data_IF_506151444853
#
_entry.id   IF_506151444853
#
_cell.length_a   1.000
_cell.length_b   1.000
_cell.length_c   1.000
_cell.angle_alpha   90.00
_cell.angle_beta   90.00
_cell.angle_gamma   90.00
#
_symmetry.space_group_name_H-M   'P 1'
#
loop_
_entity.id
_entity.type
_entity.pdbx_description
1 polymer ?
#
# COMPACT_ATOMS: atom_id res chain seq x y z
N UNK A 1 14.98 -8.08 43.63
CA UNK A 1 16.14 -8.01 43.18
C UNK A 1 16.03 -7.84 41.97
N UNK A 2 17.11 -6.43 41.46
CA UNK A 2 16.90 -5.74 40.08
C UNK A 2 17.38 -7.32 38.88
N UNK A 3 16.32 -7.18 37.78
CA UNK A 3 16.70 -7.89 36.66
C UNK A 3 17.51 -7.49 35.74
N UNK A 4 18.61 -8.57 35.58
CA UNK A 4 20.04 -8.50 34.98
C UNK A 4 19.64 -7.50 33.62
N UNK A 5 20.57 -6.88 33.13
CA UNK A 5 20.36 -5.54 31.57
C UNK A 5 21.47 -6.16 30.89
N UNK A 6 21.03 -6.29 29.81
CA UNK A 6 21.87 -6.66 28.35
C UNK A 6 22.02 -5.64 27.97
N UNK A 7 23.01 -5.16 27.67
CA UNK A 7 23.18 -3.76 26.10
C UNK A 7 23.72 -4.30 25.06
N UNK A 8 22.74 -3.80 23.82
CA UNK A 8 23.26 -4.65 22.30
C UNK A 8 23.63 -3.42 21.33
N UNK A 9 24.82 -3.46 20.73
CA UNK A 9 24.86 -1.96 19.82
C UNK A 9 24.61 -3.35 18.75
N UNK A 10 23.88 -2.44 17.70
CA UNK A 10 23.69 -2.97 16.36
C UNK A 10 24.04 -1.53 15.10
N UNK A 11 24.71 -2.14 14.19
CA UNK A 11 25.02 -0.99 13.28
C UNK A 11 24.84 -1.92 11.61
N UNK A 12 24.02 -1.23 11.27
CA UNK A 12 24.12 -1.55 9.78
C UNK A 12 24.47 -0.22 8.80
N UNK A 13 25.69 -1.07 8.80
CA UNK A 13 26.75 -0.22 7.67
C UNK A 13 25.89 -0.23 6.10
N UNK A 14 25.88 0.77 5.33
CA UNK A 14 24.94 1.06 3.92
C UNK A 14 26.05 1.27 3.43
N UNK A 15 25.97 0.73 1.36
CA UNK A 15 26.95 1.17 0.46
C UNK A 15 26.83 2.60 0.04
N UNK A 16 25.65 3.16 0.59
CA UNK A 16 25.49 5.04 -0.02
C UNK A 16 24.98 5.50 1.06
N UNK A 17 25.49 6.73 1.16
CA UNK A 17 25.00 7.91 1.72
C UNK A 17 23.34 8.03 2.20
N UNK A 18 23.37 8.18 3.62
CA UNK A 18 21.86 8.23 3.74
C UNK A 18 21.44 9.88 3.73
N UNK A 19 20.06 10.26 3.22
CA UNK A 19 19.86 11.59 3.60
C UNK A 19 19.21 11.83 4.97
N UNK A 20 19.19 11.02 6.44
CA UNK A 20 18.82 11.71 7.30
C UNK A 20 20.47 11.39 8.28
N UNK A 21 21.40 11.80 7.14
CA UNK A 21 22.58 12.22 8.45
C UNK A 21 22.66 12.71 9.27
N UNK A 22 23.00 12.58 10.55
CA UNK A 22 22.84 13.86 11.82
C UNK A 22 22.44 13.56 12.86
N UNK A 23 20.94 12.87 12.29
CA UNK A 23 19.41 12.38 13.13
C UNK A 23 20.40 11.68 14.35
N UNK A 24 19.12 12.10 15.58
CA UNK A 24 19.93 11.69 16.77
C UNK A 24 18.31 11.06 17.33
N UNK A 25 17.90 9.89 17.08
CA UNK A 25 16.34 9.65 17.68
C UNK A 25 16.30 8.67 18.82
N UNK A 26 14.86 9.05 19.74
CA UNK A 26 14.69 7.65 20.44
C UNK A 26 13.14 7.47 19.81
N UNK A 27 13.44 5.73 19.60
CA UNK A 27 13.18 4.96 19.11
C UNK A 27 11.80 3.77 20.30
N UNK A 28 10.79 4.69 20.25
CA UNK A 28 10.17 3.42 21.18
C UNK A 28 10.11 1.91 20.82
N UNK A 29 9.60 1.31 21.68
CA UNK A 29 9.30 -0.41 21.64
C UNK A 29 7.62 0.19 20.97
N UNK A 30 7.72 -1.17 19.75
CA UNK A 30 6.29 -1.54 19.26
C UNK A 30 5.05 -1.67 20.26
N UNK A 31 5.05 -2.07 21.38
CA UNK A 31 4.66 -2.42 22.61
C UNK A 31 4.15 -1.45 23.75
N UNK A 32 4.54 -0.26 23.64
CA UNK A 32 4.32 0.74 24.82
C UNK A 32 2.87 1.32 24.92
N UNK A 33 2.44 0.37 25.44
CA UNK A 33 0.55 0.69 25.89
C UNK A 33 0.84 2.03 26.84
N UNK A 34 0.14 3.27 25.94
CA UNK A 34 -0.19 4.15 26.94
C UNK A 34 -0.73 3.93 28.31
N UNK A 35 -0.37 3.95 29.67
CA UNK A 35 -0.79 3.71 30.13
C UNK A 35 -0.06 3.83 31.64
N UNK A 36 1.07 3.35 32.23
CA UNK A 36 1.56 3.75 33.10
C UNK A 36 3.03 3.55 33.72
N UNK A 37 3.95 3.08 32.42
CA UNK A 37 5.43 3.54 32.38
C UNK A 37 6.18 4.48 30.86
N UNK A 38 6.56 5.21 31.22
CA UNK A 38 7.60 5.77 30.07
C UNK A 38 7.88 5.08 28.79
N UNK A 39 7.54 4.96 27.62
CA UNK A 39 7.72 4.05 26.49
C UNK A 39 9.24 4.04 26.37
N UNK A 40 9.68 2.50 26.71
CA UNK A 40 11.28 2.21 26.80
C UNK A 40 11.62 2.59 25.45
N UNK A 41 12.77 3.21 24.94
CA UNK A 41 13.50 3.06 24.52
C UNK A 41 14.50 2.96 23.69
N UNK A 42 14.99 2.53 22.46
CA UNK A 42 16.36 2.74 22.17
C UNK A 42 16.91 3.93 21.31
N UNK A 43 17.84 4.17 21.90
CA UNK A 43 18.80 5.48 20.91
C UNK A 43 19.06 4.91 19.40
N UNK A 44 18.82 5.40 18.61
CA UNK A 44 19.41 5.54 17.27
C UNK A 44 20.29 6.37 16.84
N UNK A 45 21.64 6.44 16.46
CA UNK A 45 21.66 7.21 15.57
C UNK A 45 22.43 7.33 14.14
N UNK A 46 22.15 7.70 13.16
CA UNK A 46 22.23 7.89 11.71
C UNK A 46 23.15 8.48 11.28
N UNK A 47 24.26 7.95 10.70
CA UNK A 47 25.21 8.81 9.78
C UNK A 47 25.14 8.50 8.49
N UNK A 48 26.05 8.94 7.49
CA UNK A 48 25.94 9.18 6.44
C UNK A 48 26.20 7.80 5.81
N UNK A 49 26.86 6.63 6.37
CA UNK A 49 27.45 5.56 6.12
C UNK A 49 26.85 4.00 6.69
N UNK A 50 26.14 4.58 7.86
CA UNK A 50 26.03 3.50 8.94
C UNK A 50 24.66 4.27 9.92
N UNK A 51 23.46 3.44 10.05
CA UNK A 51 22.78 3.44 11.85
C UNK A 51 23.56 2.88 12.65
N UNK A 52 23.15 3.25 13.49
CA UNK A 52 23.58 2.71 14.73
C UNK A 52 22.41 2.63 15.82
N UNK A 53 22.42 1.59 16.45
CA UNK A 53 21.26 1.40 17.67
C UNK A 53 21.95 0.70 18.32
N UNK A 54 21.40 1.80 19.85
CA UNK A 54 22.16 1.37 21.00
C UNK A 54 20.90 0.81 22.05
N UNK A 55 20.55 -0.41 22.52
CA UNK A 55 19.53 -1.13 23.19
C UNK A 55 19.84 -1.39 24.43
N UNK A 56 19.33 -1.73 25.81
CA UNK A 56 19.27 -2.52 26.25
C UNK A 56 17.30 -3.31 26.99
N UNK A 57 17.74 -4.44 26.75
CA UNK A 57 17.01 -5.76 27.23
C UNK A 57 16.78 -6.57 28.89
N UNK A 58 16.15 -6.47 28.68
CA UNK A 58 16.31 -7.68 30.02
C UNK A 58 16.29 -9.22 29.87
N UNK A 59 16.10 -9.50 28.61
CA UNK A 59 16.30 -10.88 28.29
C UNK A 59 17.35 -10.99 27.25
N UNK A 60 18.26 -12.00 28.01
CA UNK A 60 19.43 -12.33 26.85
C UNK A 60 19.22 -13.07 25.70
N UNK A 61 19.56 -12.48 25.27
CA UNK A 61 19.16 -13.15 23.23
C UNK A 61 20.43 -13.10 22.68
N UNK A 62 20.98 -13.79 22.05
CA UNK A 62 21.96 -14.24 21.10
C UNK A 62 22.23 -13.03 20.05
N UNK A 63 23.47 -12.78 19.34
CA UNK A 63 23.34 -11.93 18.35
C UNK A 63 22.95 -12.30 17.06
N UNK A 64 22.77 -13.58 16.67
CA UNK A 64 22.38 -14.36 15.72
C UNK A 64 21.03 -14.34 15.29
N UNK A 65 20.46 -14.64 16.81
CA UNK A 65 18.79 -14.46 17.10
C UNK A 65 18.48 -13.44 16.57
N UNK A 66 19.00 -12.27 17.35
CA UNK A 66 18.64 -10.24 16.77
C UNK A 66 18.39 -10.25 15.73
N UNK A 67 19.06 -10.95 14.26
CA UNK A 67 19.14 -10.87 13.09
C UNK A 67 18.12 -12.14 12.58
N UNK A 68 18.35 -13.01 12.96
CA UNK A 68 17.43 -13.97 12.05
C UNK A 68 15.87 -14.26 12.45
N UNK A 69 15.58 -13.91 14.22
CA UNK A 69 14.03 -13.73 14.56
C UNK A 69 13.19 -12.82 14.23
N UNK A 70 12.39 -12.85 13.14
CA UNK A 70 11.36 -11.83 12.81
C UNK A 70 10.67 -11.35 13.83
N UNK A 71 10.30 -12.02 14.87
CA UNK A 71 9.29 -11.82 16.00
C UNK A 71 9.97 -11.11 17.26
N UNK A 72 11.57 -11.00 17.25
CA UNK A 72 12.23 -10.07 18.32
C UNK A 72 12.19 -8.85 17.79
N UNK A 73 11.79 -8.57 19.72
CA UNK A 73 12.26 -6.52 19.11
C UNK A 73 12.92 -6.07 18.73
N UNK A 74 14.47 -6.73 18.71
CA UNK A 74 15.38 -5.91 18.36
C UNK A 74 15.36 -6.05 16.65
N UNK A 75 15.25 -7.23 16.14
CA UNK A 75 14.92 -7.33 14.96
C UNK A 75 13.71 -6.55 14.16
N UNK A 76 12.77 -6.11 14.80
CA UNK A 76 11.62 -5.06 14.89
C UNK A 76 12.13 -3.38 14.58
N UNK A 77 13.35 -3.23 15.82
CA UNK A 77 13.92 -2.10 15.86
C UNK A 77 14.94 -1.86 14.52
N UNK A 78 15.38 -2.78 13.85
CA UNK A 78 16.52 -2.87 12.61
C UNK A 78 15.59 -2.80 11.56
N UNK A 79 14.52 -3.41 11.89
CA UNK A 79 13.60 -3.22 10.23
C UNK A 79 12.75 -2.12 10.51
N UNK A 80 12.56 -0.68 11.44
CA UNK A 80 12.55 0.29 11.56
C UNK A 80 13.18 1.26 10.86
N UNK A 81 14.31 0.99 10.83
CA UNK A 81 15.66 1.86 10.34
C UNK A 81 15.91 1.34 8.89
N UNK A 82 15.50 0.12 8.67
CA UNK A 82 15.81 -0.18 7.41
C UNK A 82 14.74 0.18 6.90
N UNK A 83 13.26 0.52 6.81
CA UNK A 83 12.17 0.54 5.83
C UNK A 83 12.66 2.30 6.03
N UNK A 84 12.73 3.38 6.94
CA UNK A 84 13.56 4.62 7.05
C UNK A 84 14.26 4.83 6.03
N UNK A 85 15.67 3.94 6.24
CA UNK A 85 16.77 3.91 4.92
C UNK A 85 15.99 4.17 3.25
N UNK A 86 15.16 3.38 3.41
CA UNK A 86 14.66 2.87 2.10
C UNK A 86 13.89 3.64 1.75
N UNK A 87 12.70 4.60 2.88
CA UNK A 87 12.12 5.62 2.06
C UNK A 87 12.36 6.85 2.19
N UNK A 88 13.50 7.23 2.78
CA UNK A 88 14.07 8.33 2.77
C UNK A 88 15.09 8.79 1.62
N UNK A 89 15.63 7.43 0.90
CA UNK A 89 16.48 7.70 -0.30
C UNK A 89 15.48 7.37 -1.55
N UNK A 90 14.91 6.81 -1.74
CA UNK A 90 13.90 6.49 -2.38
C UNK A 90 14.32 5.57 -3.77
N UNK A 91 15.21 5.22 -3.30
CA UNK A 91 16.04 4.66 -4.29
C UNK A 91 17.20 3.10 -3.63
N UNK A 92 17.76 2.02 -4.32
CA UNK A 92 18.26 1.31 -3.51
C UNK A 92 19.83 1.83 -2.95
N UNK A 93 19.97 2.02 -1.99
CA UNK A 93 21.08 3.09 -1.73
C UNK A 93 21.96 2.00 -1.26
N UNK A 94 21.86 0.31 -0.72
CA UNK A 94 21.97 -0.58 -0.08
C UNK A 94 22.84 -0.86 1.11
N UNK A 95 22.51 -2.22 1.94
CA UNK A 95 22.69 -2.47 2.95
C UNK A 95 24.11 -3.39 2.58
N UNK A 96 25.14 -2.80 3.15
CA UNK A 96 26.48 -3.60 3.00
C UNK A 96 26.96 -5.02 4.53
N UNK A 97 26.46 -4.44 5.67
CA UNK A 97 26.11 -5.58 6.80
C UNK A 97 25.56 -4.83 7.65
N UNK A 98 24.87 -6.01 8.65
CA UNK A 98 24.49 -5.73 9.58
C UNK A 98 25.41 -6.64 10.68
N UNK A 99 25.83 -5.80 12.21
CA UNK A 99 27.04 -6.05 12.69
C UNK A 99 26.18 -5.96 14.15
N UNK A 100 25.76 -6.62 14.77
CA UNK A 100 25.53 -7.03 16.49
C UNK A 100 26.71 -7.55 17.21
N UNK A 101 26.77 -6.58 18.22
CA UNK A 101 27.68 -6.62 19.50
C UNK A 101 26.75 -6.52 21.03
N UNK A 102 26.92 -7.77 21.76
CA UNK A 102 26.50 -7.68 23.05
C UNK A 102 27.51 -7.46 24.00
N UNK A 103 27.05 -6.28 24.95
CA UNK A 103 28.43 -5.51 25.16
C UNK A 103 28.85 -6.48 26.82
N UNK A 104 30.35 -6.37 27.22
CA UNK A 104 31.07 -7.26 28.40
C UNK A 104 30.78 -9.17 28.17
N UNK A 105 30.64 -9.71 27.15
CA UNK A 105 30.33 -11.25 26.44
C UNK A 105 31.27 -11.42 25.34
N UNK A 106 32.13 -12.11 25.61
CA UNK A 106 33.05 -13.00 24.61
C UNK A 106 32.45 -13.61 23.56
N UNK A 107 32.60 -13.39 22.54
CA UNK A 107 32.09 -13.99 21.32
C UNK A 107 30.80 -13.56 21.22
N UNK A 108 30.22 -12.62 21.74
CA UNK A 108 28.94 -11.39 21.88
C UNK A 108 28.67 -10.83 20.21
N UNK A 109 29.72 -11.32 19.43
CA UNK A 109 29.60 -10.74 18.01
C UNK A 109 28.59 -11.20 16.99
N UNK A 110 28.35 -10.79 16.07
CA UNK A 110 27.51 -11.10 15.03
C UNK A 110 27.62 -10.16 13.44
N UNK A 111 28.18 -10.57 12.83
CA UNK A 111 27.75 -10.04 11.71
C UNK A 111 26.73 -10.68 10.64
N UNK A 112 26.31 -10.30 9.72
CA UNK A 112 25.26 -10.30 8.64
C UNK A 112 26.07 -9.93 7.75
N UNK A 113 26.50 -10.09 6.12
CA UNK A 113 26.92 -9.78 5.22
C UNK A 113 25.99 -9.73 4.05
N UNK A 114 25.90 -8.77 3.49
CA UNK A 114 25.06 -8.81 2.05
C UNK A 114 25.73 -8.69 0.60
N UNK A 115 25.29 -9.16 0.06
CA UNK A 115 25.94 -9.45 -1.58
C UNK A 115 24.59 -9.05 -2.29
N UNK A 116 25.11 -8.41 -3.70
CA UNK A 116 24.12 -7.86 -4.83
C UNK A 116 22.78 -8.89 -4.65
N UNK A 117 23.17 -9.79 -4.59
CA UNK A 117 22.12 -11.39 -5.46
C UNK A 117 21.01 -11.11 -3.93
N UNK A 118 21.58 -11.05 -2.32
CA UNK A 118 20.68 -11.42 -1.40
C UNK A 118 20.42 -10.02 -0.95
N UNK A 119 20.83 -8.83 -1.24
CA UNK A 119 19.93 -7.23 -1.06
C UNK A 119 18.96 -7.40 -0.80
N UNK A 120 18.12 -6.99 -0.01
CA UNK A 120 16.24 -6.34 0.17
C UNK A 120 16.55 -5.49 -0.91
N UNK A 121 15.33 -5.16 -1.92
CA UNK A 121 14.63 -4.49 -2.48
C UNK A 121 16.08 -3.93 -3.64
N UNK A 122 16.21 -4.93 -4.24
CA UNK A 122 18.11 -4.60 -5.10
C UNK A 122 17.52 -3.51 -6.71
N UNK A 123 15.96 -3.62 -6.93
CA UNK A 123 15.78 -2.94 -8.29
C UNK A 123 15.25 -1.88 -7.37
N UNK A 124 14.81 -1.04 -6.79
CA UNK A 124 14.43 0.12 -5.68
C UNK A 124 14.38 1.25 -6.55
N UNK A 125 14.00 1.74 -7.85
CA UNK A 125 14.18 3.12 -8.18
C UNK A 125 12.68 4.02 -8.29
N UNK A 126 12.49 4.98 -7.72
CA UNK A 126 11.14 5.99 -7.51
C UNK A 126 11.73 6.92 -8.74
N UNK A 127 10.92 6.98 -9.78
CA UNK A 127 11.11 7.70 -10.54
C UNK A 127 10.05 9.54 -10.63
N UNK A 128 10.10 9.58 -9.51
CA UNK A 128 9.10 11.31 -9.35
C UNK A 128 9.68 11.93 -8.58
N UNK A 129 9.87 13.33 -8.77
CA UNK A 129 11.11 13.84 -8.01
C UNK A 129 10.18 14.05 -6.85
N UNK A 130 9.52 14.04 -6.34
CA UNK A 130 8.86 14.24 -4.84
C UNK A 130 9.32 13.32 -4.14
N UNK A 131 9.65 13.75 -3.05
CA UNK A 131 10.42 13.03 -2.05
C UNK A 131 9.32 13.08 -0.64
N UNK A 132 9.22 12.22 0.59
CA UNK A 132 8.54 12.21 2.02
C UNK A 132 9.11 13.36 2.34
N UNK A 133 8.40 14.25 3.23
CA UNK A 133 8.79 14.55 4.18
C UNK A 133 9.45 13.60 5.77
N UNK A 134 10.77 13.91 5.56
CA UNK A 134 11.66 13.22 6.51
C UNK A 134 11.27 13.42 8.09
N UNK A 135 10.70 14.58 8.37
CA UNK A 135 10.01 14.71 9.79
C UNK A 135 8.68 13.65 10.24
N UNK A 136 7.46 13.93 9.10
CA UNK A 136 6.40 13.08 8.94
C UNK A 136 6.93 11.33 8.92
N UNK A 137 7.83 11.05 8.11
CA UNK A 137 8.46 9.22 7.96
C UNK A 137 8.74 9.16 9.47
N UNK A 138 10.21 9.87 9.98
CA UNK A 138 10.71 9.57 11.59
C UNK A 138 9.04 9.53 12.47
N UNK A 139 8.17 10.29 12.52
CA UNK A 139 7.29 10.53 13.55
C UNK A 139 5.94 9.15 13.08
N UNK A 140 5.79 9.19 11.75
CA UNK A 140 4.79 8.00 11.71
C UNK A 140 5.83 6.72 12.30
N UNK A 141 7.15 6.27 11.85
CA UNK A 141 7.80 4.89 12.23
C UNK A 141 7.95 5.41 13.35
N UNK A 142 8.24 6.35 14.37
CA UNK A 142 8.18 5.97 15.61
C UNK A 142 6.59 5.64 16.62
N UNK A 143 5.39 6.59 15.64
CA UNK A 143 4.41 6.50 16.60
C UNK A 143 3.36 5.09 16.11
N UNK A 144 3.32 4.90 14.72
CA UNK A 144 2.21 4.15 13.85
C UNK A 144 3.07 2.98 13.13
N UNK A 145 4.73 2.13 13.78
CA UNK A 145 5.06 1.35 12.87
C UNK A 145 4.45 -0.14 12.56
N UNK A 146 3.38 -0.61 13.41
CA UNK A 146 2.99 -1.94 13.08
C UNK A 146 2.06 -1.68 12.15
N UNK A 147 1.27 -0.58 11.34
CA UNK A 147 0.42 -0.32 10.21
C UNK A 147 1.38 0.16 9.29
N UNK A 148 2.01 1.38 9.67
CA UNK A 148 3.39 1.85 8.91
C UNK A 148 4.19 1.52 8.20
N UNK A 149 4.74 0.71 8.96
CA UNK A 149 6.19 -0.33 8.71
C UNK A 149 5.40 -1.40 7.57
N UNK A 150 4.05 -1.63 7.77
CA UNK A 150 3.28 -2.77 6.55
C UNK A 150 3.18 -1.84 5.40
N UNK A 151 2.65 -0.75 5.72
CA UNK A 151 2.36 -0.11 4.19
C UNK A 151 4.06 0.24 3.80
N UNK A 152 4.52 0.74 4.51
CA UNK A 152 5.93 1.23 3.54
C UNK A 152 6.74 0.03 3.25
N UNK A 153 6.53 -1.19 3.67
CA UNK A 153 7.11 -2.56 3.37
C UNK A 153 6.85 -3.36 2.02
N UNK A 154 5.35 -2.81 1.79
CA UNK A 154 4.75 -3.28 0.78
C UNK A 154 4.72 -2.44 -0.38
N UNK A 155 4.74 -1.16 0.06
CA UNK A 155 5.49 -0.31 -1.66
C UNK A 155 6.35 0.09 -1.68
N UNK A 156 7.49 -0.42 -0.67
CA UNK A 156 8.89 -0.18 -1.22
C UNK A 156 9.50 -1.82 -2.30
N UNK A 157 8.29 -3.02 -1.75
CA UNK A 157 8.54 -3.99 -2.31
C UNK A 157 7.75 -4.24 -3.68
N UNK A 158 6.71 -3.09 -3.96
CA UNK A 158 6.21 -3.34 -4.89
C UNK A 158 7.02 -2.32 -5.84
N UNK A 159 7.54 -0.93 -5.98
CA UNK A 159 8.00 -0.75 -6.67
C UNK A 159 8.99 -1.15 -7.04
N UNK A 160 9.99 -1.92 -6.42
CA UNK A 160 11.30 -2.58 -6.71
C UNK A 160 10.87 -3.73 -7.26
N UNK A 161 9.94 -4.01 -7.73
CA UNK A 161 9.57 -5.48 -8.17
C UNK A 161 9.34 -5.23 -9.95
N UNK A 162 9.85 -6.28 -10.68
CA UNK A 162 10.15 -6.72 -12.13
C UNK A 162 9.22 -7.32 -12.18
N UNK A 163 8.73 -8.18 -11.89
CA UNK A 163 7.46 -8.97 -12.21
C UNK A 163 5.92 -8.02 -12.00
N UNK A 164 5.19 -8.34 -13.03
CA UNK A 164 4.12 -7.58 -12.98
C UNK A 164 2.87 -7.79 -12.14
N UNK A 165 3.04 -8.98 -11.79
CA UNK A 165 1.82 -9.34 -11.16
C UNK A 165 2.05 -9.39 -9.45
N UNK A 166 3.96 -10.06 -9.18
CA UNK A 166 3.75 -9.60 -7.42
C UNK A 166 3.98 -8.18 -7.55
N UNK A 167 4.57 -7.37 -8.28
CA UNK A 167 4.86 -5.75 -8.14
C UNK A 167 2.91 -5.53 -7.83
N UNK A 168 2.05 -6.43 -8.67
CA UNK A 168 0.26 -5.88 -8.18
C UNK A 168 -0.07 -6.04 -6.69
N UNK A 169 0.29 -7.40 -6.78
CA UNK A 169 -0.20 -7.73 -5.06
C UNK A 169 0.70 -7.08 -3.73
N UNK A 170 1.54 -6.53 -3.99
CA UNK A 170 2.58 -5.73 -3.31
C UNK A 170 1.76 -4.58 -3.44
N UNK A 171 1.55 -3.73 -4.34
CA UNK A 171 0.99 -2.44 -4.68
C UNK A 171 -0.41 -2.56 -3.96
N UNK A 172 -1.25 -3.10 -4.07
CA UNK A 172 -2.48 -3.62 -4.20
C UNK A 172 -2.49 -3.84 -2.36
N UNK A 173 -1.83 -4.39 -1.62
CA UNK A 173 -2.01 -4.86 -0.10
C UNK A 173 -1.61 -3.70 0.26
N UNK A 174 -0.62 -2.58 0.01
CA UNK A 174 0.06 -0.88 0.39
C UNK A 174 -1.61 -0.33 0.40
N UNK A 175 -2.46 -0.28 -0.78
CA UNK A 175 -3.71 0.07 -1.01
C UNK A 175 -4.41 -0.21 0.64
N UNK A 176 -4.32 -1.37 0.37
CA UNK A 176 -5.76 -1.89 1.21
C UNK A 176 -5.43 -1.95 2.89
N UNK A 177 -4.27 -1.57 2.91
CA UNK A 177 -4.02 -1.11 4.72
C UNK A 177 -3.98 0.46 4.68
N UNK A 178 -4.12 1.37 3.69
CA UNK A 178 -4.48 2.64 3.21
C UNK A 178 -5.83 2.83 3.16
N UNK A 179 -6.56 1.87 3.03
CA UNK A 179 -7.82 1.57 3.02
C UNK A 179 -8.62 1.49 4.23
N UNK A 180 -8.04 0.55 5.21
CA UNK A 180 -8.16 0.33 6.73
C UNK A 180 -7.75 1.53 7.29
N UNK A 181 -6.59 2.23 7.10
CA UNK A 181 -6.59 3.82 7.86
C UNK A 181 -7.63 4.56 7.93
N UNK A 182 -7.50 4.74 6.49
CA UNK A 182 -8.57 5.62 5.71
C UNK A 182 -9.97 5.74 6.54
N UNK A 183 -10.49 4.21 7.34
CA UNK A 183 -11.75 4.04 7.30
C UNK A 183 -12.01 4.72 8.67
N UNK A 184 -13.77 5.91 8.89
CA UNK A 184 -13.54 6.39 9.50
C UNK A 184 -15.60 6.29 10.04
N UNK A 185 -15.41 4.79 9.68
CA UNK A 185 -16.70 4.29 10.37
C UNK A 185 -16.94 3.81 11.63
N UNK A 186 -18.53 3.34 11.84
CA UNK A 186 -18.25 3.24 13.51
C UNK A 186 -18.22 1.47 13.47
N UNK A 187 -17.94 0.60 12.51
CA UNK A 187 -17.41 -0.42 12.57
C UNK A 187 -16.37 -0.81 13.09
N UNK A 188 -16.21 -1.01 14.52
CA UNK A 188 -14.65 -1.48 15.16
C UNK A 188 -14.17 -1.94 14.17
N UNK A 189 -14.25 -3.21 13.70
CA UNK A 189 -13.82 -4.29 12.84
C UNK A 189 -14.49 -4.19 11.42
N UNK A 190 -14.47 -3.27 10.39
CA UNK A 190 -15.05 -3.25 9.14
C UNK A 190 -14.18 -4.44 8.02
N UNK A 191 -15.20 -4.72 7.07
CA UNK A 191 -14.59 -5.96 6.13
C UNK A 191 -13.91 -5.16 4.79
N UNK A 192 -13.30 -5.77 3.81
CA UNK A 192 -12.35 -5.16 3.02
C UNK A 192 -13.61 -3.82 2.00
N UNK A 193 -14.98 -4.87 1.77
CA UNK A 193 -15.95 -4.26 0.76
C UNK A 193 -16.28 -2.36 1.83
N UNK A 194 -16.18 -2.44 2.78
CA UNK A 194 -16.51 -1.19 3.78
C UNK A 194 -15.42 -0.31 3.85
N UNK A 195 -14.12 -0.71 3.96
CA UNK A 195 -13.26 0.24 3.62
C UNK A 195 -12.59 0.74 2.59
N UNK A 196 -12.39 -0.25 1.70
CA UNK A 196 -12.83 0.06 -0.02
C UNK A 196 -14.04 1.17 -0.46
N UNK A 197 -15.17 1.06 -0.37
CA UNK A 197 -16.42 2.23 -0.09
C UNK A 197 -15.58 3.78 0.31
N UNK A 198 -15.10 3.51 1.94
CA UNK A 198 -14.76 4.88 2.01
C UNK A 198 -13.51 5.77 1.70
N UNK A 199 -12.72 4.35 1.18
CA UNK A 199 -11.47 5.44 0.34
C UNK A 199 -11.86 6.08 -0.77
N UNK A 200 -12.48 4.81 -1.67
CA UNK A 200 -13.14 5.65 -2.79
C UNK A 200 -14.05 6.92 -2.78
N UNK A 201 -14.69 7.18 -2.32
CA UNK A 201 -15.44 8.21 -1.46
C UNK A 201 -13.90 9.61 -1.00
N UNK A 202 -13.63 8.92 -0.19
CA UNK A 202 -12.23 9.60 0.36
C UNK A 202 -11.50 10.24 -1.07
N UNK A 203 -10.64 9.77 -1.98
CA UNK A 203 -10.07 9.81 -3.47
C UNK A 203 -11.43 11.04 -3.86
N UNK A 204 -12.44 10.58 -4.02
CA UNK A 204 -13.67 11.49 -4.51
C UNK A 204 -13.80 13.42 -4.28
N UNK A 205 -13.31 13.17 -3.08
CA UNK A 205 -13.53 14.46 -2.18
C UNK A 205 -12.26 14.99 -2.12
N UNK A 206 -11.62 14.62 -2.42
CA UNK A 206 -9.92 15.03 -1.64
C UNK A 206 -8.88 15.54 -2.96
N UNK A 207 -9.71 15.56 -4.31
CA UNK A 207 -8.79 15.44 -5.56
C UNK A 207 -7.49 16.03 -5.36
N UNK A 208 -7.78 17.16 -4.29
CA UNK A 208 -6.21 18.16 -4.08
C UNK A 208 -5.46 17.20 -3.92
N UNK A 209 -5.36 15.78 -3.04
CA UNK A 209 -4.17 14.82 -2.33
C UNK A 209 -3.83 14.31 -3.66
N UNK A 210 -4.88 14.26 -4.71
CA UNK A 210 -4.23 13.30 -6.19
C UNK A 210 -3.41 14.07 -7.09
N UNK A 211 -3.05 14.78 -7.21
CA UNK A 211 -2.48 15.40 -8.51
C UNK A 211 -1.47 14.28 -9.12
N UNK A 212 -1.09 14.02 -8.57
CA UNK A 212 -0.08 13.14 -9.86
C UNK A 212 -0.95 11.86 -10.01
N UNK A 213 -1.88 11.62 -9.38
CA UNK A 213 -2.25 9.75 -9.83
C UNK A 213 -4.02 10.91 -10.86
N UNK A 214 -4.22 11.98 -10.53
CA UNK A 214 -4.98 12.83 -11.57
C UNK A 214 -4.45 12.85 -12.76
N UNK A 215 -3.28 13.61 -12.52
CA UNK A 215 -2.60 13.48 -14.06
C UNK A 215 -2.44 12.41 -14.68
N UNK A 216 -1.79 11.40 -14.26
CA UNK A 216 -1.84 9.78 -15.24
C UNK A 216 -3.28 9.43 -15.76
N UNK A 217 -4.21 9.32 -14.95
CA UNK A 217 -5.20 8.81 -15.72
C UNK A 217 -5.68 10.57 -16.46
N UNK A 218 -5.46 11.81 -16.46
CA UNK A 218 -6.42 12.79 -17.31
C UNK A 218 -6.48 12.29 -18.65
N UNK A 219 -5.42 11.98 -18.96
CA UNK A 219 -5.46 11.42 -20.51
C UNK A 219 -5.79 10.61 -21.09
N UNK A 220 -6.62 9.35 -20.18
CA UNK A 220 -7.50 8.62 -20.75
C UNK A 220 -8.47 8.87 -21.40
N UNK A 221 -8.50 8.47 -22.79
CA UNK A 221 -9.96 8.77 -23.36
C UNK A 221 -11.30 7.64 -22.75
N UNK A 222 -12.37 8.17 -23.44
CA UNK A 222 -13.19 7.13 -22.79
C UNK A 222 -13.06 5.39 -24.04
N UNK A 223 -12.19 5.88 -24.98
CA UNK A 223 -11.81 4.15 -25.59
C UNK A 223 -11.09 3.68 -25.32
N UNK A 224 -10.27 4.11 -24.16
CA UNK A 224 -8.65 3.63 -23.63
C UNK A 224 -9.39 2.61 -22.36
N UNK A 225 -10.41 3.85 -21.65
CA UNK A 225 -10.85 3.49 -20.22
C UNK A 225 -11.77 2.41 -20.39
N UNK A 226 -12.60 2.51 -21.46
CA UNK A 226 -13.58 1.08 -21.57
C UNK A 226 -12.55 -0.04 -22.59
N UNK A 227 -11.51 -0.03 -23.14
CA UNK A 227 -11.10 -1.22 -23.72
C UNK A 227 -9.99 -2.04 -22.98
N UNK A 228 -9.13 -0.98 -22.70
CA UNK A 228 -8.08 -1.51 -21.38
C UNK A 228 -8.53 -2.25 -20.36
N UNK A 229 -9.71 -2.42 -19.59
CA UNK A 229 -10.06 -2.60 -18.71
C UNK A 229 -11.08 -3.81 -18.89
N UNK A 230 -11.11 -4.91 -17.94
CA UNK A 230 -12.61 -5.98 -18.11
C UNK A 230 -13.51 -5.72 -17.48
N UNK A 231 -14.32 -4.96 -18.14
CA UNK A 231 -15.69 -3.94 -17.28
C UNK A 231 -16.55 -5.39 -17.27
N UNK A 232 -16.94 -5.63 -18.08
CA UNK A 232 -17.61 -6.74 -18.42
C UNK A 232 -17.60 -7.67 -17.33
N UNK A 233 -16.16 -8.29 -17.44
CA UNK A 233 -16.11 -9.41 -16.45
C UNK A 233 -16.16 -8.97 -14.51
N UNK A 234 -15.54 -7.92 -14.55
CA UNK A 234 -15.83 -7.16 -13.56
C UNK A 234 -16.91 -7.41 -12.88
N UNK A 235 -18.72 -6.76 -13.81
CA UNK A 235 -19.57 -6.10 -13.69
C UNK A 235 -20.31 -7.53 -13.11
N UNK A 236 -19.72 -9.06 -14.66
CA UNK A 236 -20.66 -9.71 -14.01
C UNK A 236 -19.87 -10.66 -13.18
N UNK A 237 -18.98 -10.83 -12.29
CA UNK A 237 -18.60 -11.25 -10.96
C UNK A 237 -18.72 -10.87 -10.23
N UNK A 238 -18.63 -9.18 -9.91
CA UNK A 238 -19.12 -8.43 -8.44
C UNK A 238 -20.36 -8.40 -8.72
N UNK A 239 -21.56 -8.56 -9.66
CA UNK A 239 -23.18 -8.54 -9.44
C UNK A 239 -23.58 -9.54 -9.98
N UNK A 240 -23.45 -10.96 -9.58
CA UNK A 240 -23.52 -12.01 -9.98
C UNK A 240 -25.36 -12.26 -10.21
N UNK A 241 -25.49 -13.05 -10.77
CA UNK A 241 -27.14 -13.67 -11.17
C UNK A 241 -27.57 -14.69 -9.96
N UNK A 242 -26.55 -15.25 -9.08
CA UNK A 242 -26.73 -16.48 -8.05
C UNK A 242 -27.62 -15.55 -7.12
N UNK A 243 -28.48 -15.71 -6.91
CA UNK A 243 -29.06 -16.03 -5.33
C UNK A 243 -30.72 -14.31 -5.93
N UNK A 244 -31.82 -15.01 -4.66
CA UNK A 244 -32.48 -14.73 -5.04
C UNK A 244 -32.57 -12.56 -4.11
N UNK A 245 -31.93 -12.54 -4.41
CA UNK A 245 -31.42 -10.99 -3.01
C UNK A 245 -31.31 -10.04 -3.85
N UNK A 246 -31.71 -8.96 -3.88
CA UNK A 246 -32.05 -6.88 -4.61
C UNK A 246 -30.58 -6.83 -3.61
N UNK A 247 -29.75 -6.97 -3.13
CA UNK A 247 -28.77 -6.19 -2.69
C UNK A 247 -28.31 -6.14 -3.51
N UNK A 248 -27.17 -7.19 -4.10
CA UNK A 248 -26.29 -7.40 -5.14
C UNK A 248 -26.54 -6.03 -6.23
N UNK A 249 -27.73 -5.78 -6.86
CA UNK A 249 -28.29 -4.77 -7.61
C UNK A 249 -28.44 -3.29 -7.24
N UNK A 250 -28.94 -3.25 -5.71
CA UNK A 250 -28.52 -2.20 -5.02
C UNK A 250 -27.45 -1.80 -4.61
N UNK A 251 -26.40 -2.46 -4.88
CA UNK A 251 -24.85 -2.29 -4.66
C UNK A 251 -24.44 -1.84 -5.92
N UNK A 252 -25.04 -2.49 -7.14
CA UNK A 252 -24.93 -1.92 -8.39
C UNK A 252 -25.09 -0.21 -8.62
N UNK A 253 -26.87 0.01 -8.09
CA UNK A 253 -26.86 1.35 -8.44
C UNK A 253 -25.53 2.16 -7.37
N UNK A 254 -25.61 1.51 -5.94
CA UNK A 254 -25.41 2.67 -5.10
C UNK A 254 -23.96 2.64 -4.65
N UNK A 255 -23.04 1.36 -5.30
CA UNK A 255 -21.52 1.66 -5.61
C UNK A 255 -21.24 1.88 -6.80
N UNK A 256 -21.19 1.27 -7.82
CA UNK A 256 -20.76 1.37 -8.99
C UNK A 256 -21.59 2.46 -9.88
N UNK A 257 -22.68 3.17 -9.47
CA UNK A 257 -22.75 3.81 -11.10
C UNK A 257 -23.25 5.19 -10.03
N UNK A 258 -24.10 5.66 -9.08
CA UNK A 258 -24.48 7.16 -8.46
C UNK A 258 -23.54 7.26 -7.83
N UNK A 259 -22.68 7.05 -7.44
CA UNK A 259 -21.75 7.97 -6.94
C UNK A 259 -20.41 8.78 -8.18
N UNK A 260 -20.37 8.37 -9.06
CA UNK A 260 -19.78 8.65 -9.92
C UNK A 260 -20.40 9.97 -11.08
N UNK A 261 -19.59 10.72 -11.51
CA UNK A 261 -20.30 12.21 -12.38
C UNK A 261 -19.27 12.32 -13.79
N UNK A 262 -17.92 11.61 -13.59
CA UNK A 262 -16.89 12.09 -14.51
C UNK A 262 -17.56 11.36 -15.78
N UNK A 263 -17.28 12.16 -17.11
CA UNK A 263 -17.50 11.63 -18.41
C UNK A 263 -17.52 10.26 -19.09
N UNK A 264 -16.12 9.72 -18.78
CA UNK A 264 -15.56 8.57 -19.11
C UNK A 264 -16.05 7.17 -18.53
N UNK A 265 -16.23 7.52 -17.16
CA UNK A 265 -17.19 6.32 -16.31
C UNK A 265 -18.51 6.50 -16.72
N UNK A 266 -19.49 7.43 -16.91
CA UNK A 266 -20.79 7.48 -17.12
C UNK A 266 -20.84 6.93 -18.84
N UNK A 267 -20.18 6.90 -19.95
CA UNK A 267 -20.36 6.07 -21.33
C UNK A 267 -19.58 5.20 -20.54
N UNK A 268 -18.87 4.49 -20.23
CA UNK A 268 -18.42 3.13 -19.79
C UNK A 268 -19.77 2.34 -19.32
N UNK A 269 -20.08 2.81 -18.05
CA UNK A 269 -21.43 2.49 -17.33
C UNK A 269 -22.66 2.70 -18.30
N UNK A 270 -22.80 2.78 -19.32
CA UNK A 270 -23.97 3.58 -20.16
C UNK A 270 -23.93 2.40 -21.32
N UNK A 271 -22.83 1.86 -21.35
CA UNK A 271 -22.58 1.02 -22.99
C UNK A 271 -22.44 -0.45 -21.86
N UNK A 272 -22.26 -0.48 -20.87
CA UNK A 272 -21.92 -1.69 -20.17
C UNK A 272 -23.49 -2.09 -19.36
N UNK A 273 -23.96 -1.13 -19.08
CA UNK A 273 -25.74 -1.39 -18.60
C UNK A 273 -26.24 -2.53 -19.01
N UNK A 274 -26.36 -2.94 -20.52
CA UNK A 274 -27.24 -4.32 -21.22
C UNK A 274 -26.82 -5.33 -20.30
N UNK A 275 -25.16 -5.76 -19.63
CA UNK A 275 -25.22 -6.80 -19.08
C UNK A 275 -26.06 -7.13 -17.89
N UNK A 276 -26.64 -6.31 -17.33
CA UNK A 276 -27.33 -6.40 -16.15
C UNK A 276 -28.98 -5.69 -16.26
N UNK A 277 -29.10 -5.06 -17.62
CA UNK A 277 -30.06 -4.30 -17.59
C UNK A 277 -31.85 -4.97 -17.30
N UNK A 278 -31.84 -6.72 -17.96
CA UNK A 278 -32.99 -7.38 -17.50
C UNK A 278 -33.17 -7.72 -15.87
N UNK A 279 -32.25 -7.43 -15.30
CA UNK A 279 -32.63 -8.04 -13.64
C UNK A 279 -32.42 -6.80 -12.91
N UNK A 280 -31.88 -5.84 -13.15
CA UNK A 280 -31.83 -4.22 -12.80
C UNK A 280 -33.14 -3.89 -12.95
N UNK A 281 -33.90 -4.47 -13.99
CA UNK A 281 -35.71 -4.17 -14.28
C UNK A 281 -36.57 -4.92 -13.52
N UNK A 282 -35.97 -6.05 -13.74
CA UNK A 282 -37.11 -6.78 -12.34
C UNK A 282 -36.80 -6.67 -10.57
N UNK A 283 -36.25 -5.96 -10.19
CA UNK A 283 -35.37 -5.25 -9.28
C UNK A 283 -35.87 -4.05 -9.11
N UNK A 284 -36.72 -3.17 -10.26
CA UNK A 284 -36.79 -1.62 -10.00
C UNK A 284 -35.79 -0.75 -9.85
N UNK A 285 -34.25 -1.59 -10.18
CA UNK A 285 -33.09 -0.73 -9.94
C UNK A 285 -33.08 0.23 -11.30
N UNK A 286 -33.46 -0.40 -12.60
CA UNK A 286 -32.76 0.32 -13.61
C UNK A 286 -33.47 1.83 -13.90
N UNK A 287 -34.23 2.37 -13.43
CA UNK A 287 -34.41 3.86 -13.62
C UNK A 287 -33.80 4.64 -13.32
N UNK A 288 -33.41 4.64 -11.77
CA UNK A 288 -32.41 5.55 -11.11
C UNK A 288 -31.30 5.52 -11.51
N UNK A 289 -30.66 4.05 -11.73
CA UNK A 289 -29.52 4.40 -12.90
C UNK A 289 -29.65 5.16 -14.08
N UNK A 290 -30.68 5.13 -15.21
CA UNK A 290 -30.93 5.84 -15.88
C UNK A 290 -31.04 6.86 -16.33
N UNK A 291 -31.51 7.59 -14.63
CA UNK A 291 -31.95 8.84 -14.29
C UNK A 291 -30.20 9.77 -14.20
N UNK A 292 -29.78 8.86 -13.51
CA UNK A 292 -28.54 9.48 -13.15
C UNK A 292 -27.44 9.78 -14.43
N UNK A 293 -27.50 8.45 -15.00
CA UNK A 293 -26.97 8.75 -16.42
C UNK A 293 -27.28 9.64 -17.42
N UNK A 294 -28.73 9.69 -17.32
CA UNK A 294 -29.40 11.03 -17.95
C UNK A 294 -29.06 12.40 -17.60
N UNK A 295 -29.19 12.64 -16.09
CA UNK A 295 -29.20 13.67 -15.75
C UNK A 295 -27.33 14.41 -16.29
N UNK A 296 -26.70 13.46 -15.90
CA UNK A 296 -25.17 13.69 -15.35
C UNK A 296 -24.50 13.75 -16.72
N UNK A 297 -24.37 13.01 -17.63
CA UNK A 297 -23.86 12.65 -18.94
C UNK A 297 -23.99 14.00 -19.95
N UNK A 298 -25.26 14.82 -20.23
CA UNK A 298 -24.98 15.74 -21.21
C UNK A 298 -24.49 17.18 -20.65
N UNK A 299 -23.09 16.82 -19.42
CA UNK A 299 -22.46 17.93 -18.57
C UNK A 299 -21.19 17.90 -18.99
N UNK A 300 -20.78 16.71 -19.67
CA UNK A 300 -19.19 16.03 -20.19
C UNK A 300 -18.00 16.41 -18.69
N UNK A 301 -18.98 16.27 -17.42
CA UNK A 301 -18.05 16.49 -16.48
C UNK A 301 -16.62 15.68 -16.57
N UNK A 302 -15.28 16.51 -16.90
CA UNK A 302 -13.84 15.74 -16.59
C UNK A 302 -13.47 15.86 -14.66
N UNK A 303 -13.59 14.29 -14.21
CA UNK A 303 -13.27 14.61 -12.53
C UNK A 303 -12.74 13.52 -12.62
N UNK A 304 -11.25 13.57 -12.87
CA UNK A 304 -9.86 12.53 -12.50
C UNK A 304 -10.34 11.67 -11.35
N UNK A 305 -10.67 12.42 -10.27
CA UNK A 305 -10.47 12.01 -9.18
C UNK A 305 -11.57 10.87 -8.90
N UNK A 306 -12.60 10.82 -9.69
CA UNK A 306 -13.91 9.62 -9.88
C UNK A 306 -13.42 8.32 -10.62
N UNK A 307 -12.65 8.63 -11.97
CA UNK A 307 -11.52 7.60 -12.85
C UNK A 307 -10.76 7.07 -11.60
N UNK A 308 -9.79 7.53 -10.95
CA UNK A 308 -8.81 7.10 -10.27
C UNK A 308 -9.81 6.07 -8.76
N UNK A 309 -10.86 6.58 -8.34
CA UNK A 309 -11.56 5.64 -7.31
C UNK A 309 -12.52 4.57 -7.95
N UNK A 310 -12.73 4.20 -9.31
CA UNK A 310 -13.13 3.50 -9.92
C UNK A 310 -12.03 2.47 -10.25
N UNK A 311 -11.16 2.91 -10.31
CA UNK A 311 -9.47 2.19 -11.02
C UNK A 311 -9.23 1.58 -9.38
N UNK A 312 -8.83 2.33 -8.32
CA UNK A 312 -8.34 1.27 -7.49
C UNK A 312 -9.24 0.46 -6.74
N UNK A 313 -10.44 1.48 -6.61
CA UNK A 313 -11.45 1.10 -5.32
C UNK A 313 -12.79 -0.41 -5.87
N UNK A 314 -12.33 -0.41 -7.20
CA UNK A 314 -13.41 -1.47 -7.51
C UNK A 314 -12.55 -2.39 -8.78
N UNK A 315 -11.62 -1.70 -9.65
CA UNK A 315 -11.00 -2.50 -10.95
C UNK A 315 -9.92 -3.62 -9.77
N UNK A 316 -9.28 -2.98 -9.05
CA UNK A 316 -8.01 -3.35 -8.53
C UNK A 316 -8.59 -4.65 -7.74
N UNK A 317 -9.51 -4.23 -6.72
CA UNK A 317 -10.07 -5.65 -5.74
C UNK A 317 -11.35 -6.44 -6.56
N UNK A 318 -11.35 -6.33 -7.57
CA UNK A 318 -11.98 -7.48 -8.57
C UNK A 318 -10.15 -8.22 -9.36
N UNK A 319 -9.61 -7.47 -9.90
CA UNK A 319 -8.24 -8.09 -10.59
C UNK A 319 -7.80 -8.72 -8.99
N UNK A 320 -7.57 -8.64 -8.03
CA UNK A 320 -6.90 -9.13 -6.75
C UNK A 320 -7.69 -10.06 -6.40
N UNK A 321 -8.95 -10.48 -6.67
CA UNK A 321 -9.95 -11.18 -6.03
C UNK A 321 -9.31 -12.64 -6.87
N UNK A 322 -9.52 -12.20 -8.04
CA UNK A 322 -9.25 -13.45 -9.17
C UNK A 322 -7.97 -13.77 -9.36
N UNK A 323 -6.93 -13.22 -8.89
CA UNK A 323 -5.57 -13.92 -8.50
C UNK A 323 -5.08 -14.69 -7.48
N UNK A 324 -5.77 -13.97 -6.47
CA UNK A 324 -6.06 -14.86 -4.68
C UNK A 324 -7.15 -16.25 -4.83
N UNK A 325 -8.19 -16.29 -5.83
CA UNK A 325 -8.85 -17.47 -5.88
C UNK A 325 -7.90 -18.58 -6.76
N UNK A 326 -7.23 -18.16 -7.28
CA UNK A 326 -6.29 -18.93 -8.57
C UNK A 326 -7.52 -19.14 -9.82
N UNK A 327 -7.96 -18.40 -9.83
CA UNK A 327 -9.38 -17.92 -10.91
C UNK A 327 -8.17 -17.56 -12.38
N UNK A 328 -6.59 -17.58 -12.09
CA UNK A 328 -5.63 -16.92 -13.16
C UNK A 328 -4.90 -18.11 -13.08
N UNK A 329 -4.19 -18.40 -13.91
CA UNK A 329 -3.02 -19.21 -14.25
C UNK A 329 -1.77 -18.50 -14.04
N UNK A 330 -0.62 -19.51 -13.30
CA UNK A 330 0.66 -18.84 -13.18
C UNK A 330 1.23 -18.34 -14.27
N UNK A 331 1.52 -16.43 -13.63
CA UNK A 331 2.23 -16.10 -14.71
C UNK A 331 3.38 -16.44 -15.67
N UNK A 332 3.94 -16.95 -14.88
CA UNK A 332 5.24 -18.02 -15.06
C UNK A 332 5.05 -19.42 -16.25
N UNK A 333 3.93 -19.44 -16.83
CA UNK A 333 3.09 -20.62 -17.81
C UNK A 333 2.84 -19.51 -18.94
N UNK A 334 2.36 -18.31 -18.57
CA UNK A 334 2.11 -17.70 -19.97
C UNK A 334 3.18 -17.80 -21.40
N UNK A 335 2.17 -18.23 -22.07
CA UNK A 335 3.05 -18.56 -23.50
C UNK A 335 3.34 -17.10 -24.28
N UNK A 336 2.77 -16.24 -24.31
CA UNK A 336 2.47 -14.31 -24.88
C UNK A 336 2.12 -13.79 -23.58
N UNK A 337 2.23 -12.58 -24.27
CA UNK A 337 1.63 -11.54 -23.45
C UNK A 337 0.10 -11.04 -23.45
N UNK A 338 -0.26 -11.27 -22.81
CA UNK A 338 -1.74 -11.20 -22.52
C UNK A 338 -2.61 -9.79 -22.52
N UNK A 339 -4.10 -9.48 -22.51
CA UNK A 339 -4.49 -8.41 -22.35
C UNK A 339 -4.43 -7.88 -20.52
N UNK A 340 -4.24 -9.26 -19.69
CA UNK A 340 -4.56 -9.07 -18.33
C UNK A 340 -2.96 -8.38 -18.16
N UNK A 341 -2.29 -9.02 -18.40
CA UNK A 341 -0.45 -8.14 -18.53
C UNK A 341 -0.39 -6.82 -18.76
N UNK A 342 -1.06 -6.30 -19.46
CA UNK A 342 -1.13 -4.90 -19.81
C UNK A 342 -2.25 -3.96 -18.93
N UNK A 343 -3.42 -4.61 -18.88
CA UNK A 343 -4.45 -4.07 -17.64
C UNK A 343 -3.64 -4.26 -16.43
N UNK A 344 -2.86 -5.10 -15.34
CA UNK A 344 -2.52 -5.11 -14.58
C UNK A 344 -0.49 -4.26 -14.76
N UNK A 345 -0.38 -3.76 -15.47
CA UNK A 345 0.99 -3.08 -15.54
C UNK A 345 0.08 -1.37 -15.84
N UNK A 346 -0.71 -1.25 -16.60
CA UNK A 346 -1.72 0.14 -15.94
C UNK A 346 -2.34 0.18 -14.79
N UNK A 347 -2.53 -0.76 -14.04
CA UNK A 347 -2.76 -0.67 -12.27
C UNK A 347 -1.91 -0.51 -11.63
N UNK A 348 -0.78 -0.75 -12.04
CA UNK A 348 0.41 -1.00 -11.08
C UNK A 348 1.35 0.70 -11.28
N UNK A 349 1.13 0.89 -12.58
CA UNK A 349 1.50 2.61 -12.37
C UNK A 349 0.47 3.50 -11.79
N UNK A 350 -1.19 3.22 -11.84
CA UNK A 350 -1.63 4.05 -10.70
C UNK A 350 -1.38 3.67 -9.64
N UNK A 351 -1.80 2.48 -8.88
CA UNK A 351 -1.78 2.27 -7.72
C UNK A 351 0.24 2.59 -6.63
N UNK A 352 1.14 2.46 -7.44
CA UNK A 352 2.25 3.05 -7.27
C UNK A 352 2.49 4.44 -6.95
N UNK A 353 1.75 5.58 -7.66
CA UNK A 353 1.29 6.67 -7.36
C UNK A 353 0.20 7.39 -6.50
N UNK A 354 -0.74 6.53 -6.44
CA UNK A 354 -2.22 6.73 -5.44
C UNK A 354 -1.42 6.12 -4.31
N UNK A 355 -0.67 5.35 -3.78
CA UNK A 355 -0.16 4.45 -3.16
C UNK A 355 0.84 5.88 -2.01
N UNK A 356 2.07 5.66 -2.97
CA UNK A 356 2.58 7.55 -3.27
C UNK A 356 2.17 8.34 -2.27
N UNK A 357 0.78 9.38 -2.70
CA UNK A 357 0.25 10.12 -2.13
C UNK A 357 -0.38 9.88 -0.86
N UNK A 358 -1.06 9.07 -1.00
CA UNK A 358 -1.39 8.37 0.30
C UNK A 358 -0.40 8.07 1.64
N UNK A 359 0.42 7.77 1.10
CA UNK A 359 1.59 7.78 2.41
C UNK A 359 2.19 8.97 2.76
N UNK A 360 2.24 9.32 1.83
CA UNK A 360 2.79 11.21 1.78
C UNK A 360 2.22 11.88 2.64
N UNK A 361 0.25 11.79 2.23
CA UNK A 361 -0.96 12.43 3.09
C UNK A 361 -1.43 11.28 4.22
N UNK A 362 -0.53 10.96 5.26
CA UNK A 362 -0.78 9.99 5.89
C UNK A 362 -1.70 10.20 7.27
N UNK A 363 -1.38 11.74 7.25
CA UNK A 363 -2.09 12.12 8.75
C UNK A 363 -3.63 12.78 8.23
N UNK A 364 -3.75 12.53 6.70
CA UNK A 364 -4.84 13.00 6.59
C UNK A 364 -6.01 12.26 5.82
N UNK A 365 -5.52 10.93 6.28
CA UNK A 365 -6.47 10.04 6.39
C UNK A 365 -7.02 9.37 7.48
#
# INVERSE_FOLDING_TARGET
MAKRQYKYVVTITTKRGNNLNGQILEMPYTQTRVGHTAPKVDRVEIHSTFIRLTAIRSNDTSPESIVKDNSGTLHKQILKQVLLYYASNLSNPGIKEITVIKDGVENGKYIESYSPLNEPLRNLHWQSDQAFNANDLINHIKLEFDLYGVILSYWLTGISEKNTYSKFESLWRCFEQLCFKSYKGSNSRPNEKDVLKSMREFIRTNEALFQQSCNVVKRMTNSEFRNNFSWRLMILNNYSQYGRKKTPYENYRDELVLPYKDARVLNMLRETLVYRQKILKYYNVYNDILNHLNLYQPWNIVKDSDLLAILCGTMASYKRNKMFHGEILSPSLNLCHTKEDEELKQMNKILEIVDFELIKYYNSL
#
